data_IF_886442916147
#
_entry.id   IF_886442916147
#
_cell.length_a   1.000
_cell.length_b   1.000
_cell.length_c   1.000
_cell.angle_alpha   90.00
_cell.angle_beta   90.00
_cell.angle_gamma   90.00
#
_symmetry.space_group_name_H-M   'P 1'
#
loop_
_entity.id
_entity.type
_entity.pdbx_description
1 polymer ?
#
# COMPACT_ATOMS: atom_id res chain seq x y z
N UNK A 1 16.99 -20.83 23.77
CA UNK A 1 16.21 -20.31 23.88
C UNK A 1 16.39 -19.65 22.81
N UNK A 2 16.82 -19.76 21.37
CA UNK A 2 17.37 -19.35 20.13
C UNK A 2 16.19 -18.33 19.68
N UNK A 3 16.18 -17.17 19.74
CA UNK A 3 15.50 -16.06 19.52
C UNK A 3 15.31 -16.54 17.79
N UNK A 4 14.05 -17.22 17.58
CA UNK A 4 14.43 -16.62 15.60
C UNK A 4 14.23 -15.13 15.69
N UNK A 5 15.16 -15.01 14.84
CA UNK A 5 14.77 -13.67 14.08
C UNK A 5 14.07 -13.52 13.18
N UNK A 6 12.86 -13.78 13.36
CA UNK A 6 11.22 -13.56 12.39
C UNK A 6 11.94 -11.69 11.88
N UNK A 7 12.87 -12.62 10.77
CA UNK A 7 13.33 -10.95 9.98
C UNK A 7 11.89 -10.92 9.28
N UNK A 8 11.33 -9.39 9.10
CA UNK A 8 10.18 -9.08 8.38
C UNK A 8 10.40 -9.24 7.19
N UNK A 9 9.25 -9.63 6.51
CA UNK A 9 9.68 -9.71 4.66
C UNK A 9 8.22 -8.66 4.49
N UNK A 10 8.53 -7.90 3.35
CA UNK A 10 7.67 -6.97 2.61
C UNK A 10 7.18 -7.73 1.05
N UNK A 11 5.81 -7.71 1.43
CA UNK A 11 5.41 -8.49 0.18
C UNK A 11 4.50 -7.78 -0.95
N UNK A 12 4.76 -7.59 -1.91
CA UNK A 12 4.20 -6.63 -2.95
C UNK A 12 3.27 -7.51 -4.01
N UNK A 13 2.22 -7.54 -4.03
CA UNK A 13 1.55 -8.08 -5.47
C UNK A 13 1.29 -6.71 -6.75
N UNK A 14 2.59 -6.97 -7.17
CA UNK A 14 2.80 -5.78 -8.50
C UNK A 14 2.12 -6.81 -9.83
N UNK A 15 1.13 -6.24 -10.82
CA UNK A 15 0.80 -6.68 -12.26
C UNK A 15 0.40 -8.06 -11.30
N UNK A 16 -0.37 -8.56 -10.40
CA UNK A 16 0.08 -10.14 -10.09
C UNK A 16 0.99 -10.82 -9.66
N UNK A 17 2.29 -10.57 -9.76
CA UNK A 17 3.36 -10.68 -9.19
C UNK A 17 3.90 -10.52 -7.77
N UNK A 18 4.05 -11.71 -7.17
CA UNK A 18 4.25 -11.54 -5.60
C UNK A 18 5.91 -11.40 -5.57
N UNK A 19 6.08 -10.06 -5.52
CA UNK A 19 7.64 -9.25 -4.65
C UNK A 19 8.09 -9.45 -3.73
N UNK A 20 9.18 -10.04 -3.21
CA UNK A 20 9.41 -9.57 -1.69
C UNK A 20 10.79 -8.99 -1.65
N UNK A 21 10.42 -7.97 -0.75
CA UNK A 21 12.11 -7.66 0.24
C UNK A 21 12.11 -8.30 1.44
N UNK A 22 13.76 -8.02 1.98
CA UNK A 22 14.09 -8.53 3.56
C UNK A 22 14.92 -7.46 3.81
N UNK A 23 15.74 -6.54 3.24
CA UNK A 23 16.41 -5.56 3.64
C UNK A 23 15.87 -4.20 3.15
N UNK A 24 16.75 -3.57 4.10
CA UNK A 24 15.90 -1.79 3.32
C UNK A 24 16.21 -1.17 2.12
N UNK A 25 17.53 -1.95 1.52
CA UNK A 25 17.91 -1.84 0.10
C UNK A 25 16.83 -2.07 -1.40
N UNK A 26 16.14 -3.69 -0.76
CA UNK A 26 15.09 -4.26 -2.10
C UNK A 26 13.72 -3.27 -1.23
N UNK A 27 13.97 -3.03 -0.10
CA UNK A 27 12.32 -2.40 -0.11
C UNK A 27 12.61 -1.15 -0.73
N UNK A 28 13.24 -0.53 -0.41
CA UNK A 28 13.32 1.05 -1.71
C UNK A 28 13.65 0.64 -2.98
N UNK A 29 14.27 0.11 -3.56
CA UNK A 29 14.14 -0.68 -4.52
C UNK A 29 12.46 -0.88 -5.04
N UNK A 30 11.99 -1.68 -4.36
CA UNK A 30 10.75 -1.98 -4.38
C UNK A 30 9.46 -0.75 -4.30
N UNK A 31 9.74 0.00 -3.77
CA UNK A 31 8.89 1.50 -3.47
C UNK A 31 8.93 2.01 -4.41
N UNK A 32 10.09 2.19 -5.17
CA UNK A 32 10.60 3.02 -6.84
C UNK A 32 10.02 2.63 -7.44
N UNK A 33 10.18 1.00 -7.92
CA UNK A 33 9.17 0.53 -8.57
C UNK A 33 7.52 0.46 -9.19
N UNK A 34 7.26 0.33 -7.76
CA UNK A 34 5.64 0.20 -7.35
C UNK A 34 5.31 2.21 -7.93
N UNK A 35 5.93 3.21 -7.16
CA UNK A 35 5.77 4.87 -7.23
C UNK A 35 6.12 4.97 -9.05
N UNK A 36 7.05 4.03 -9.95
CA UNK A 36 7.35 4.71 -11.50
C UNK A 36 6.95 3.91 -12.15
N UNK A 37 5.94 2.47 -11.93
CA UNK A 37 5.78 1.69 -13.26
C UNK A 37 3.69 1.43 -12.35
N UNK A 38 2.99 2.19 -13.49
CA UNK A 38 1.72 2.11 -13.20
C UNK A 38 1.59 0.77 -12.34
N UNK A 39 0.39 0.21 -11.25
CA UNK A 39 0.29 -0.85 -10.53
C UNK A 39 -0.75 -1.28 -11.18
N UNK A 40 -1.06 -1.76 -12.47
CA UNK A 40 -2.95 -1.87 -12.77
C UNK A 40 -2.75 -3.65 -12.43
N UNK A 41 -3.48 -4.39 -12.17
CA UNK A 41 -4.46 -4.03 -11.21
C UNK A 41 -3.47 -3.53 -10.06
N UNK A 42 -4.45 -2.92 -9.07
CA UNK A 42 -4.06 -2.12 -7.73
C UNK A 42 -2.93 -2.82 -6.77
N UNK A 43 -1.77 -2.11 -6.29
CA UNK A 43 -0.48 -2.62 -5.85
C UNK A 43 -1.13 -2.95 -4.39
N UNK A 44 -1.07 -4.02 -4.12
CA UNK A 44 -0.79 -4.24 -2.43
C UNK A 44 0.21 -4.95 -2.15
N UNK A 45 0.19 -4.06 -0.71
CA UNK A 45 1.80 -4.26 0.65
C UNK A 45 1.20 -4.80 1.55
N UNK A 46 2.06 -5.77 2.31
CA UNK A 46 1.95 -6.43 2.76
C UNK A 46 3.28 -6.47 3.80
N UNK A 47 3.17 -6.34 4.81
CA UNK A 47 4.44 -6.48 6.28
C UNK A 47 4.14 -7.80 7.06
N UNK A 48 5.04 -8.97 6.93
CA UNK A 48 4.40 -9.88 7.89
C UNK A 48 5.58 -10.39 8.08
N UNK A 49 6.05 -11.48 9.39
CA UNK A 49 7.21 -12.18 9.83
C UNK A 49 7.47 -13.41 8.32
N UNK A 50 6.42 -13.41 7.83
CA UNK A 50 7.32 -14.61 6.20
C UNK A 50 6.37 -14.15 4.98
N UNK A 51 6.69 -14.63 3.98
CA UNK A 51 6.43 -14.08 2.42
C UNK A 51 4.97 -14.65 3.41
N UNK A 52 3.93 -13.43 1.88
CA UNK A 52 2.74 -14.03 1.62
C UNK A 52 2.77 -15.36 0.57
N UNK A 53 1.86 -15.79 0.54
CA UNK A 53 1.66 -16.59 -0.65
C UNK A 53 0.75 -16.74 -1.60
N UNK A 54 0.65 -16.80 -3.10
CA UNK A 54 -0.61 -16.30 -3.68
C UNK A 54 -1.17 -17.68 -3.96
N UNK A 55 -2.50 -17.91 -4.34
CA UNK A 55 -3.12 -19.19 -4.66
C UNK A 55 -2.75 -20.13 -5.74
N UNK A 56 -1.66 -19.98 -6.12
CA UNK A 56 -0.78 -20.77 -7.56
C UNK A 56 0.28 -21.46 -6.48
N UNK A 57 0.46 -21.02 -5.43
CA UNK A 57 1.51 -22.10 -4.65
C UNK A 57 1.13 -23.45 -3.95
N UNK A 58 1.72 -24.13 -3.67
CA UNK A 58 1.60 -25.46 -3.49
C UNK A 58 0.90 -25.45 -2.35
N UNK A 59 1.12 -24.92 -1.06
CA UNK A 59 0.68 -24.91 -0.27
C UNK A 59 -0.97 -23.52 0.04
N UNK A 60 -0.91 -23.25 -0.73
CA UNK A 60 -2.24 -22.30 -1.28
C UNK A 60 -2.07 -20.79 -0.64
N UNK A 61 -2.81 -19.93 -0.21
CA UNK A 61 -2.71 -18.66 -0.02
C UNK A 61 -2.81 -18.67 1.01
N UNK A 62 -1.42 -17.67 2.19
CA UNK A 62 -1.17 -16.93 2.95
C UNK A 62 -1.00 -15.54 3.13
N UNK A 63 -1.68 -14.89 3.70
CA UNK A 63 -1.80 -13.70 4.21
C UNK A 63 -1.55 -12.94 5.80
N UNK A 64 -1.21 -12.00 6.27
CA UNK A 64 -1.41 -11.09 7.43
C UNK A 64 -2.87 -10.88 7.47
N UNK A 65 -3.20 -11.12 9.27
CA UNK A 65 -4.58 -10.65 9.35
C UNK A 65 -4.38 -9.18 9.61
N UNK A 66 -3.11 -8.77 9.90
CA UNK A 66 -3.27 -7.38 10.70
C UNK A 66 -3.03 -6.18 9.66
N UNK A 67 -3.03 -6.29 8.42
CA UNK A 67 -3.12 -4.91 7.56
C UNK A 67 -2.81 -5.16 6.52
N UNK A 68 -3.22 -4.46 5.48
CA UNK A 68 -2.37 -4.33 4.20
C UNK A 68 -3.04 -2.83 3.71
N UNK A 69 -1.40 -2.54 2.89
CA UNK A 69 -1.78 -0.61 2.17
C UNK A 69 -1.71 -1.23 0.81
N UNK A 70 -2.58 -0.46 0.08
CA UNK A 70 -3.14 -0.68 -1.46
C UNK A 70 -2.54 0.71 -2.16
N UNK A 71 -2.31 1.23 -3.39
CA UNK A 71 -1.89 2.24 -3.88
C UNK A 71 -2.05 2.20 -5.12
N UNK A 72 -3.23 3.61 -5.79
CA UNK A 72 -3.24 3.89 -6.89
C UNK A 72 -2.11 4.80 -7.57
N UNK A 73 -1.03 4.83 -8.11
CA UNK A 73 -0.28 5.51 -8.77
C UNK A 73 -0.11 5.61 -10.43
N UNK A 74 -0.74 6.48 -10.85
CA UNK A 74 -0.92 6.67 -12.67
C UNK A 74 0.46 7.37 -12.79
N UNK A 75 0.75 6.48 -14.00
CA UNK A 75 1.95 6.60 -14.33
C UNK A 75 2.66 8.15 -14.53
N UNK A 76 1.92 9.52 -15.45
CA UNK A 76 1.91 10.22 -15.85
C UNK A 76 1.83 11.20 -14.84
N UNK A 77 1.34 11.26 -13.81
CA UNK A 77 0.76 12.39 -13.02
C UNK A 77 1.66 12.33 -11.41
N UNK A 78 1.90 13.82 -10.67
CA UNK A 78 2.60 13.69 -9.53
C UNK A 78 1.84 13.35 -8.21
N UNK A 79 1.08 12.58 -8.07
CA UNK A 79 -0.18 12.05 -7.23
C UNK A 79 0.17 10.40 -7.49
N UNK A 80 -0.51 10.37 -5.82
CA UNK A 80 -1.06 8.86 -5.78
C UNK A 80 -1.86 8.75 -4.47
N UNK A 81 -2.69 8.05 -4.37
CA UNK A 81 -3.42 7.87 -3.49
C UNK A 81 -2.85 6.72 -2.71
N UNK A 82 -3.45 6.18 -1.11
CA UNK A 82 -3.39 4.94 -0.60
C UNK A 82 -4.44 4.56 0.28
N UNK A 83 -4.39 3.12 0.58
CA UNK A 83 -5.81 3.01 1.28
C UNK A 83 -4.85 1.76 2.25
N UNK A 84 -5.15 1.81 3.49
CA UNK A 84 -5.05 1.22 4.42
C UNK A 84 -6.26 0.41 5.20
N UNK A 85 -6.19 -0.63 5.43
CA UNK A 85 -7.02 -2.06 5.94
C UNK A 85 -6.31 -2.47 6.99
N UNK A 86 -7.35 -2.58 7.51
CA UNK A 86 -7.00 -3.16 9.10
C UNK A 86 -8.03 -3.65 9.97
N UNK A 87 -8.49 -4.76 10.07
CA UNK A 87 -10.23 -5.13 10.42
C UNK A 87 -9.83 -5.10 11.79
N UNK A 88 -8.84 -4.83 12.95
CA UNK A 88 -8.59 -4.68 13.75
C UNK A 88 -7.98 -3.28 14.59
N UNK A 89 -8.17 -2.27 13.66
CA UNK A 89 -7.39 -0.90 13.78
C UNK A 89 -8.35 -0.80 14.83
N UNK A 90 -8.25 0.64 15.94
CA UNK A 90 -9.29 1.31 16.63
C UNK A 90 -9.66 2.73 15.79
N UNK A 91 -8.90 2.99 15.24
CA UNK A 91 -9.39 4.12 13.99
C UNK A 91 -9.95 3.78 12.88
N UNK A 92 -10.96 3.06 12.79
CA UNK A 92 -11.43 2.37 11.34
C UNK A 92 -11.02 1.34 10.77
N UNK A 93 -11.40 0.54 10.37
CA UNK A 93 -10.81 -0.90 9.58
C UNK A 93 -10.67 -0.55 8.07
N UNK A 94 -11.03 0.84 7.88
CA UNK A 94 -10.30 1.30 6.14
C UNK A 94 -10.22 2.31 6.11
N UNK A 95 -9.11 3.09 6.10
CA UNK A 95 -9.13 4.56 5.25
C UNK A 95 -8.56 5.14 4.03
N UNK A 96 -8.54 6.15 3.85
CA UNK A 96 -8.01 6.65 2.84
C UNK A 96 -6.92 7.43 2.97
N UNK A 97 -6.20 8.33 2.14
CA UNK A 97 -5.48 8.95 2.53
C UNK A 97 -5.86 10.07 2.48
N UNK A 98 -5.42 11.51 3.39
CA UNK A 98 -6.00 12.42 3.38
C UNK A 98 -5.20 13.75 2.79
N UNK A 99 -5.30 14.88 1.86
CA UNK A 99 -5.01 15.58 1.71
C UNK A 99 -5.01 16.73 2.21
N UNK A 100 -4.98 17.74 2.95
CA UNK A 100 -6.13 18.79 3.29
C UNK A 100 -4.98 20.01 2.91
N UNK A 101 -4.49 19.42 1.39
CA UNK A 101 -4.20 21.02 0.76
C UNK A 101 -4.47 20.24 -0.46
N UNK A 102 -5.61 19.69 -0.89
CA UNK A 102 -6.19 19.66 -2.52
C UNK A 102 -6.89 21.00 -2.53
N UNK A 103 -6.53 21.50 -3.98
CA UNK A 103 -7.18 22.23 -4.54
C UNK A 103 -7.88 21.75 -5.61
N UNK A 104 -8.57 22.23 -7.13
CA UNK A 104 -9.16 22.48 -8.13
C UNK A 104 -8.47 21.80 -8.62
N UNK A 105 -6.94 21.66 -9.10
CA UNK A 105 -6.11 21.20 -9.61
C UNK A 105 -5.96 19.69 -9.26
N UNK A 106 -5.96 19.34 -8.35
CA UNK A 106 -5.91 17.81 -7.81
C UNK A 106 -6.67 16.83 -8.25
N UNK A 107 -6.32 16.17 -9.04
CA UNK A 107 -7.11 15.34 -9.83
C UNK A 107 -7.58 13.99 -8.73
N UNK A 108 -9.09 13.56 -8.94
CA UNK A 108 -9.36 12.30 -8.50
C UNK A 108 -8.44 11.23 -9.03
N UNK A 109 -8.17 9.63 -8.40
CA UNK A 109 -7.11 8.90 -8.57
C UNK A 109 -7.98 7.56 -9.14
N UNK A 110 -7.76 7.24 -10.09
CA UNK A 110 -8.68 5.47 -10.50
C UNK A 110 -7.82 4.78 -9.64
N UNK A 111 -8.59 3.87 -8.66
CA UNK A 111 -8.17 2.80 -7.81
C UNK A 111 -8.74 1.50 -8.49
N UNK A 112 -10.02 1.46 -9.25
CA UNK A 112 -9.79 0.16 -10.15
C UNK A 112 -10.89 0.40 -11.15
N UNK A 113 -10.65 -0.20 -12.23
CA UNK A 113 -10.56 0.28 -13.69
C UNK A 113 -11.75 -0.38 -14.25
N UNK A 114 -12.31 -1.94 -13.29
CA UNK A 114 -13.29 -2.75 -13.76
C UNK A 114 -14.66 -2.34 -12.98
N UNK A 115 -14.63 -1.72 -11.91
CA UNK A 115 -15.90 -1.49 -11.23
C UNK A 115 -16.08 -0.18 -10.93
N UNK A 116 -14.83 1.08 -12.19
CA UNK A 116 -15.11 2.40 -12.00
C UNK A 116 -14.83 2.94 -10.75
N UNK A 117 -14.29 2.54 -10.11
CA UNK A 117 -14.18 3.14 -8.70
C UNK A 117 -13.04 4.11 -8.13
N UNK A 118 -12.88 5.25 -8.01
CA UNK A 118 -12.10 6.25 -7.71
C UNK A 118 -11.46 6.78 -6.54
N UNK A 119 -10.70 7.02 -6.24
CA UNK A 119 -10.21 8.02 -4.76
C UNK A 119 -11.16 9.53 -5.39
N UNK A 120 -11.51 9.91 -4.06
CA UNK A 120 -11.60 11.27 -4.46
C UNK A 120 -10.00 12.44 -4.15
N UNK A 121 -10.28 13.15 -5.13
CA UNK A 121 -9.32 14.44 -5.00
C UNK A 121 -9.05 14.40 -3.63
N UNK A 122 -9.74 14.57 -2.62
CA UNK A 122 -9.08 14.68 -1.31
C UNK A 122 -8.38 13.75 -0.70
N UNK A 123 -8.19 12.51 -1.64
CA UNK A 123 -7.00 11.50 -0.94
C UNK A 123 -5.69 11.36 -1.87
N UNK A 124 -5.67 12.52 -2.88
CA UNK A 124 -4.49 12.50 -3.31
C UNK A 124 -2.99 13.23 -3.33
N UNK A 125 -1.95 12.75 -2.78
CA UNK A 125 -0.85 13.01 -2.45
C UNK A 125 0.09 12.98 -3.10
N UNK A 126 0.81 13.87 -2.86
CA UNK A 126 2.48 14.04 -3.59
C UNK A 126 3.01 12.75 -3.45
N UNK A 127 3.67 12.53 -4.47
CA UNK A 127 4.12 11.31 -4.81
C UNK A 127 5.46 10.94 -4.01
N UNK A 128 6.17 12.56 -3.14
CA UNK A 128 6.98 12.33 -2.27
C UNK A 128 6.95 12.09 -1.00
N UNK A 129 5.56 12.32 -0.54
CA UNK A 129 4.68 11.93 0.60
C UNK A 129 4.13 10.87 0.70
N UNK A 130 3.53 10.10 -0.66
CA UNK A 130 3.25 8.72 -0.38
C UNK A 130 4.57 8.11 -0.62
N UNK A 131 5.74 7.99 -1.05
CA UNK A 131 7.26 7.62 -0.65
C UNK A 131 7.33 7.25 0.70
N UNK A 132 7.28 8.60 1.81
CA UNK A 132 7.48 8.56 2.96
C UNK A 132 6.54 7.55 3.63
N UNK A 133 5.14 7.52 3.32
CA UNK A 133 4.59 7.00 4.34
C UNK A 133 4.29 4.64 3.46
N UNK A 134 4.73 4.85 2.50
CA UNK A 134 5.18 3.32 2.16
C UNK A 134 6.45 3.23 2.85
N UNK A 135 7.09 3.86 2.68
CA UNK A 135 8.46 3.30 3.52
C UNK A 135 8.52 3.37 5.46
N UNK A 136 7.20 4.32 5.90
CA UNK A 136 7.27 4.08 7.37
C UNK A 136 5.84 2.66 7.59
N UNK A 137 5.15 2.32 6.62
CA UNK A 137 4.30 1.49 6.42
C UNK A 137 5.52 0.26 6.85
N UNK A 138 6.11 -0.07 5.47
CA UNK A 138 7.24 -1.40 5.36
C UNK A 138 8.09 -1.31 6.70
N UNK A 139 8.40 0.03 7.45
CA UNK A 139 9.04 -0.67 8.51
C UNK A 139 8.45 -1.01 9.94
N UNK A 140 6.85 -0.71 9.64
CA UNK A 140 6.40 -0.36 10.85
C UNK A 140 4.80 -1.74 10.86
N UNK A 141 4.92 -2.33 9.66
CA UNK A 141 3.33 -2.85 9.06
C UNK A 141 2.47 -2.08 9.97
N UNK A 142 2.34 -0.99 10.32
CA UNK A 142 0.98 0.01 10.79
C UNK A 142 1.04 0.86 9.99
N UNK A 143 -0.33 1.69 10.40
CA UNK A 143 -1.05 2.68 9.71
C UNK A 143 0.05 3.77 9.59
N UNK A 144 0.48 4.17 8.61
CA UNK A 144 1.65 5.21 8.22
C UNK A 144 1.16 6.36 9.14
N UNK A 145 2.03 6.93 10.14
CA UNK A 145 1.58 8.58 10.84
C UNK A 145 2.00 10.03 10.10
N UNK A 146 3.04 9.65 9.10
CA UNK A 146 3.41 10.89 8.29
C UNK A 146 2.45 11.44 7.58
N UNK A 147 0.88 10.89 7.43
CA UNK A 147 -0.08 11.16 6.30
C UNK A 147 -1.08 11.04 7.37
N UNK A 148 -2.36 12.27 7.29
CA UNK A 148 -3.34 12.39 7.57
C UNK A 148 -4.45 11.01 6.99
N UNK A 149 -5.22 10.39 7.21
CA UNK A 149 -6.17 9.69 6.93
C UNK A 149 -7.75 10.04 7.29
N UNK A 150 -8.87 10.19 5.98
CA UNK A 150 -9.77 10.13 6.07
C UNK A 150 -10.83 8.86 6.17
N UNK A 151 -12.22 8.40 6.66
CA UNK A 151 -12.83 7.17 6.27
C UNK A 151 -12.74 6.96 5.10
N UNK A 152 -12.25 5.42 4.66
CA UNK A 152 -12.81 5.31 3.47
C UNK A 152 -13.92 4.70 2.56
N UNK A 153 -13.86 4.43 1.54
CA UNK A 153 -14.91 3.50 1.19
C UNK A 153 -14.48 1.96 0.64
N UNK A 154 -15.79 1.05 1.24
CA UNK A 154 -15.51 -0.83 0.74
C UNK A 154 -15.73 -0.45 -1.00
N UNK A 155 -14.44 -0.67 -1.40
CA UNK A 155 -14.44 -0.85 -3.06
C UNK A 155 -14.61 -2.17 -3.21
#
# INVERSE_FOLDING_TARGET
MTSIDTRTVVTVVFRHLFRYAYTSDEIAELIETVLTEPPLPICEIYVWDRPCRSIRDEDGPAFPADGRLRIACPADQPWAALNYINPGAPDGALVDSYNPHTTEETPPLLFDPEGDLWFPSSASLPLEQVREAITEYCRTGQRPSCVQWQPGQWY
#
